data_IF_952065231232
#
_entry.id   IF_952065231232
#
_cell.length_a   1.000
_cell.length_b   1.000
_cell.length_c   1.000
_cell.angle_alpha   90.00
_cell.angle_beta   90.00
_cell.angle_gamma   90.00
#
_symmetry.space_group_name_H-M   'P 1'
#
loop_
_entity.id
_entity.type
_entity.pdbx_description
1 polymer ?
#
# COMPACT_ATOMS: atom_id res chain seq x y z
N UNK A 1 46.12 61.44 -0.93
CA UNK A 1 45.05 60.21 -1.38
C UNK A 1 44.55 59.50 0.19
N UNK A 2 43.27 59.15 -0.01
CA UNK A 2 42.14 58.62 1.25
C UNK A 2 41.01 59.07 1.74
N UNK A 3 39.83 59.72 1.17
CA UNK A 3 38.77 60.10 1.86
C UNK A 3 37.23 59.16 1.16
N UNK A 4 38.17 58.60 0.11
CA UNK A 4 36.42 58.31 -1.03
C UNK A 4 36.28 56.75 -0.05
N UNK A 5 37.26 55.93 0.23
CA UNK A 5 37.37 54.47 0.47
C UNK A 5 35.98 54.22 1.52
N UNK A 6 35.67 55.49 2.42
CA UNK A 6 34.32 54.79 3.48
C UNK A 6 33.49 55.45 3.32
N UNK A 7 32.49 56.02 2.87
CA UNK A 7 31.77 56.24 2.17
C UNK A 7 30.73 55.50 1.08
N UNK A 8 32.23 55.01 0.38
CA UNK A 8 31.70 53.81 -0.66
C UNK A 8 31.41 52.28 0.33
N UNK A 9 31.96 52.18 0.88
CA UNK A 9 31.91 51.09 1.72
C UNK A 9 30.59 50.91 2.91
N UNK A 10 30.02 52.33 3.52
CA UNK A 10 28.75 52.54 4.21
C UNK A 10 27.51 52.37 2.99
N UNK A 11 27.32 53.03 1.57
CA UNK A 11 26.70 53.02 0.74
C UNK A 11 26.85 51.80 0.42
N UNK A 12 27.93 50.65 0.10
CA UNK A 12 27.47 49.34 -0.12
C UNK A 12 26.81 48.91 0.50
N UNK A 13 27.24 48.69 2.13
CA UNK A 13 26.34 47.87 3.23
C UNK A 13 24.98 48.38 3.46
N UNK A 14 24.46 49.45 3.46
CA UNK A 14 23.51 50.54 3.21
C UNK A 14 22.36 49.69 1.44
N UNK A 15 23.05 49.13 1.08
CA UNK A 15 22.41 48.55 -0.45
C UNK A 15 22.36 47.38 -0.01
N UNK A 16 23.32 47.12 0.40
CA UNK A 16 23.06 45.05 0.85
C UNK A 16 22.38 44.88 2.06
N UNK A 17 22.48 45.93 2.83
CA UNK A 17 20.71 45.69 3.96
C UNK A 17 19.34 45.86 3.61
N UNK A 18 19.39 46.79 2.64
CA UNK A 18 18.39 47.41 1.48
C UNK A 18 17.65 46.18 1.37
N UNK A 19 18.51 45.66 0.01
CA UNK A 19 18.18 44.31 -0.65
C UNK A 19 18.05 43.37 -0.03
N UNK A 20 18.36 43.09 1.47
CA UNK A 20 18.13 42.01 2.51
C UNK A 20 16.88 42.19 2.81
N UNK A 21 16.28 43.30 3.33
CA UNK A 21 15.17 43.63 3.90
C UNK A 21 14.04 43.24 3.07
N UNK A 22 14.46 43.97 1.97
CA UNK A 22 13.30 44.03 0.40
C UNK A 22 13.38 42.47 0.24
N UNK A 23 14.56 41.32 0.67
CA UNK A 23 14.20 39.94 0.15
C UNK A 23 13.13 39.60 1.30
N UNK A 24 14.13 39.85 2.38
CA UNK A 24 12.91 39.34 3.15
C UNK A 24 11.25 39.63 3.76
N UNK A 25 10.67 40.57 2.79
CA UNK A 25 9.83 40.93 3.22
C UNK A 25 8.63 40.31 1.85
N UNK A 26 9.51 40.40 0.91
CA UNK A 26 9.40 39.71 0.14
C UNK A 26 8.48 38.47 0.12
N UNK A 27 9.88 37.32 0.75
CA UNK A 27 9.42 36.19 0.88
C UNK A 27 8.42 35.90 2.06
N UNK A 28 8.28 36.95 3.26
CA UNK A 28 7.33 37.18 4.03
C UNK A 28 5.93 37.26 3.38
N UNK A 29 5.77 38.23 2.39
CA UNK A 29 4.37 38.44 1.76
C UNK A 29 4.10 36.89 1.17
N UNK A 30 5.06 36.31 -0.10
CA UNK A 30 4.87 35.23 -0.44
C UNK A 30 4.35 34.19 0.41
N UNK A 31 4.80 33.97 1.35
CA UNK A 31 4.61 32.73 2.79
C UNK A 31 3.14 33.07 3.35
N UNK A 32 2.80 34.51 3.43
CA UNK A 32 1.75 34.57 4.03
C UNK A 32 0.75 34.08 3.02
N UNK A 33 0.90 34.58 1.36
CA UNK A 33 -0.30 34.75 0.69
C UNK A 33 -0.31 33.07 0.28
N UNK A 34 0.69 32.33 0.26
CA UNK A 34 0.58 31.01 0.42
C UNK A 34 -0.13 30.01 1.20
N UNK A 35 0.18 30.89 2.38
CA UNK A 35 -0.61 30.54 3.87
C UNK A 35 -2.17 30.50 3.82
N UNK A 36 -2.25 31.80 3.54
CA UNK A 36 -3.67 32.37 3.26
C UNK A 36 -4.62 31.29 2.55
N UNK A 37 -4.28 31.41 1.39
CA UNK A 37 -4.84 30.34 0.13
C UNK A 37 -4.85 28.60 0.76
N UNK A 38 -4.09 28.10 1.40
CA UNK A 38 -3.88 27.38 1.58
C UNK A 38 -4.83 26.18 2.75
N UNK A 39 -4.88 27.53 3.97
CA UNK A 39 -5.72 27.73 4.79
C UNK A 39 -7.26 27.85 4.72
N UNK A 40 -7.63 28.97 3.58
CA UNK A 40 -8.97 29.17 3.00
C UNK A 40 -9.37 27.84 2.05
N UNK A 41 -8.98 27.71 1.42
CA UNK A 41 -8.98 25.70 0.67
C UNK A 41 -9.11 24.65 1.80
N UNK A 42 -8.32 24.64 2.93
CA UNK A 42 -8.72 23.61 4.05
C UNK A 42 -9.72 24.20 4.94
N UNK A 43 -10.43 25.53 4.93
CA UNK A 43 -12.02 25.62 5.80
C UNK A 43 -12.64 25.24 4.53
N UNK A 44 -12.86 25.76 3.38
CA UNK A 44 -13.93 25.27 2.16
C UNK A 44 -13.72 23.48 2.12
N UNK A 45 -13.11 23.03 2.02
CA UNK A 45 -13.28 21.55 2.30
C UNK A 45 -13.67 21.20 4.11
N UNK A 46 -13.39 21.76 5.11
CA UNK A 46 -14.18 21.48 6.30
C UNK A 46 -15.54 21.82 6.03
N UNK A 47 -15.91 22.93 5.37
CA UNK A 47 -17.44 23.13 5.58
C UNK A 47 -18.25 22.49 4.92
N UNK A 48 -17.59 22.37 3.52
CA UNK A 48 -18.25 21.32 2.25
C UNK A 48 -18.64 19.45 2.88
N UNK A 49 -17.60 19.34 4.14
CA UNK A 49 -17.06 17.77 4.54
C UNK A 49 -18.77 17.75 5.79
N UNK A 50 -18.78 19.42 6.55
CA UNK A 50 -20.05 19.41 7.38
C UNK A 50 -21.08 19.40 6.79
N UNK A 51 -21.46 20.17 5.84
CA UNK A 51 -22.26 20.21 5.09
C UNK A 51 -22.97 18.90 4.69
N UNK A 52 -22.42 18.20 4.04
CA UNK A 52 -22.92 16.94 3.47
C UNK A 52 -22.27 15.71 4.25
N UNK A 53 -21.93 15.67 5.91
CA UNK A 53 -21.61 15.03 6.88
C UNK A 53 -22.36 13.38 6.95
N UNK A 54 -23.68 13.63 6.58
CA UNK A 54 -24.45 12.31 6.54
C UNK A 54 -24.59 11.71 5.13
N UNK A 55 -24.00 12.39 4.48
CA UNK A 55 -23.88 11.71 3.33
C UNK A 55 -22.50 10.97 3.18
N UNK A 56 -21.40 11.66 3.47
CA UNK A 56 -20.44 11.04 3.40
C UNK A 56 -19.97 10.17 4.62
N UNK A 57 -20.60 10.15 5.71
CA UNK A 57 -20.91 8.85 6.43
C UNK A 57 -21.17 7.71 6.17
N UNK A 58 -22.35 8.10 5.26
CA UNK A 58 -23.49 6.60 4.99
C UNK A 58 -22.44 6.01 4.04
N UNK A 59 -21.73 6.98 3.36
CA UNK A 59 -21.18 6.54 1.65
C UNK A 59 -19.67 6.23 2.26
N UNK A 60 -18.88 6.45 3.16
CA UNK A 60 -17.91 5.66 3.98
C UNK A 60 -18.34 4.34 4.07
N UNK A 61 -19.57 4.28 5.14
CA UNK A 61 -19.65 3.26 5.38
C UNK A 61 -20.17 2.18 4.62
N UNK A 62 -20.88 2.16 3.86
CA UNK A 62 -21.02 1.69 2.38
C UNK A 62 -19.74 0.75 1.37
N UNK A 63 -19.26 2.19 1.47
CA UNK A 63 -17.84 1.77 0.69
C UNK A 63 -16.70 0.89 0.97
N UNK A 64 -17.40 0.85 3.12
CA UNK A 64 -16.08 0.05 3.55
C UNK A 64 -16.66 -1.21 3.72
N UNK A 65 -17.81 -1.78 3.81
CA UNK A 65 -18.54 -2.66 3.86
C UNK A 65 -18.79 -3.68 2.45
N UNK A 66 -18.71 -2.66 0.93
CA UNK A 66 -18.21 -3.17 -0.15
C UNK A 66 -16.91 -3.34 -0.25
N UNK A 67 -16.01 -3.06 0.25
CA UNK A 67 -14.21 -2.63 0.30
C UNK A 67 -14.36 -4.20 0.72
N UNK A 68 -14.41 -4.61 2.22
CA UNK A 68 -14.51 -5.83 3.13
C UNK A 68 -14.99 -6.98 2.35
N UNK A 69 -16.43 -6.93 1.81
CA UNK A 69 -16.85 -7.98 1.08
C UNK A 69 -16.55 -8.60 -0.03
N UNK A 70 -15.69 -7.68 -0.61
CA UNK A 70 -15.12 -7.99 -2.12
C UNK A 70 -13.49 -8.01 -1.41
N UNK A 71 -13.00 -8.19 -0.71
CA UNK A 71 -11.35 -8.27 0.00
C UNK A 71 -11.62 -9.58 0.32
N UNK A 72 -13.16 -10.15 1.12
CA UNK A 72 -13.18 -11.48 1.25
C UNK A 72 -13.41 -12.08 0.40
N UNK A 73 -14.23 -11.84 -0.92
CA UNK A 73 -14.31 -12.91 -2.33
C UNK A 73 -13.03 -12.94 -2.84
N UNK A 74 -12.29 -12.12 -2.88
CA UNK A 74 -10.56 -12.05 -3.53
C UNK A 74 -9.61 -13.24 -2.81
N UNK A 75 -9.76 -12.89 -1.42
CA UNK A 75 -8.67 -13.77 -0.79
C UNK A 75 -9.58 -15.31 -0.52
N UNK A 76 -10.86 -15.57 -0.93
CA UNK A 76 -11.39 -17.09 -1.39
C UNK A 76 -11.09 -17.19 -2.83
N UNK A 77 -11.09 -16.63 -3.46
CA UNK A 77 -10.70 -16.91 -4.82
C UNK A 77 -9.27 -17.14 -5.02
N UNK A 78 -8.05 -16.24 -4.31
CA UNK A 78 -6.62 -16.71 -4.46
C UNK A 78 -6.66 -18.13 -3.49
N UNK A 79 -7.41 -18.95 -2.99
CA UNK A 79 -7.21 -19.61 -2.58
C UNK A 79 -7.84 -20.70 -3.34
N UNK A 80 -8.22 -21.10 -4.88
CA UNK A 80 -9.18 -21.51 -5.46
C UNK A 80 -7.83 -22.71 -6.45
N UNK A 81 -8.34 -23.89 -6.27
CA UNK A 81 -7.40 -24.24 -7.54
C UNK A 81 -7.77 -23.63 -8.92
N UNK A 82 -8.73 -22.84 -9.57
CA UNK A 82 -8.62 -22.01 -10.54
C UNK A 82 -7.29 -20.95 -10.48
N UNK A 83 -7.24 -20.64 -9.33
CA UNK A 83 -6.27 -19.58 -9.64
C UNK A 83 -4.78 -20.13 -9.50
N UNK A 84 -4.66 -21.01 -8.66
CA UNK A 84 -3.26 -21.65 -9.09
C UNK A 84 -2.76 -22.27 -10.15
N UNK A 85 -4.08 -22.60 -11.08
CA UNK A 85 -3.92 -23.18 -12.06
C UNK A 85 -3.57 -21.76 -13.27
N UNK A 86 -3.33 -20.64 -12.76
CA UNK A 86 -3.01 -19.72 -13.70
C UNK A 86 -1.67 -19.73 -14.00
N UNK A 87 -0.98 -20.16 -13.37
CA UNK A 87 0.70 -19.99 -13.30
C UNK A 87 1.20 -21.74 -13.56
N UNK A 88 1.27 -21.78 -14.95
CA UNK A 88 1.81 -23.33 -15.66
C UNK A 88 3.33 -24.41 -14.51
N UNK A 89 3.61 -23.23 -13.98
CA UNK A 89 4.69 -24.10 -12.81
C UNK A 89 3.41 -24.89 -11.89
N UNK A 90 2.46 -24.80 -11.82
CA UNK A 90 1.01 -25.91 -11.37
C UNK A 90 0.84 -26.62 -11.53
N UNK A 91 0.94 -26.64 -13.13
CA UNK A 91 -0.10 -27.65 -14.13
C UNK A 91 0.41 -29.26 -13.49
N UNK A 92 1.55 -29.46 -13.10
CA UNK A 92 1.64 -30.83 -12.58
C UNK A 92 0.94 -31.02 -11.04
N UNK A 93 0.87 -30.42 -10.22
CA UNK A 93 0.58 -30.61 -9.00
C UNK A 93 -0.92 -30.58 -9.15
N UNK A 94 -1.47 -29.85 -10.09
CA UNK A 94 -2.97 -29.74 -10.06
C UNK A 94 -3.05 -31.18 -10.85
N UNK A 95 -2.43 -31.36 -11.57
CA UNK A 95 -3.11 -32.45 -11.68
C UNK A 95 -3.29 -34.22 -10.76
N UNK A 96 -1.97 -33.98 -10.09
CA UNK A 96 -1.70 -34.67 -8.88
C UNK A 96 -2.67 -34.48 -8.19
N UNK A 97 -3.38 -33.32 -8.01
CA UNK A 97 -4.07 -33.04 -6.69
C UNK A 97 -6.09 -33.32 -7.35
N UNK A 98 -5.97 -33.63 -8.64
CA UNK A 98 -7.57 -33.44 -9.19
C UNK A 98 -7.42 -35.44 -9.54
N UNK A 99 -6.38 -35.74 -9.62
CA UNK A 99 -6.17 -37.40 -9.46
C UNK A 99 -6.47 -37.76 -8.02
N UNK A 100 -6.09 -37.28 -7.26
CA UNK A 100 -6.26 -37.64 -5.60
C UNK A 100 -7.51 -37.97 -5.00
N UNK A 101 -7.60 -38.56 -3.93
CA UNK A 101 -8.68 -38.22 -2.95
C UNK A 101 -8.85 -37.03 -2.97
N UNK A 102 -8.07 -36.13 -1.97
CA UNK A 102 -8.40 -34.59 -1.96
C UNK A 102 -8.54 -33.44 -3.38
N UNK A 103 -9.24 -33.97 -4.14
CA UNK A 103 -9.74 -33.21 -5.53
C UNK A 103 -10.34 -32.31 -4.94
N UNK A 104 -11.60 -32.48 -3.52
CA UNK A 104 -12.82 -31.31 -3.12
C UNK A 104 -12.28 -30.64 -2.10
N UNK A 105 -11.11 -30.35 -1.85
CA UNK A 105 -10.41 -29.82 -0.80
C UNK A 105 -9.47 -28.72 -1.21
N UNK A 106 -9.58 -27.56 -0.95
CA UNK A 106 -8.73 -26.17 -1.41
C UNK A 106 -7.15 -26.44 -1.32
N UNK A 107 -6.33 -26.34 -2.02
CA UNK A 107 -4.58 -26.85 -2.16
C UNK A 107 -4.41 -25.92 -0.42
N UNK A 108 -4.51 -24.98 -0.30
CA UNK A 108 -4.37 -24.50 0.86
C UNK A 108 -4.68 -24.73 2.48
N UNK A 109 -5.95 -25.97 2.52
CA UNK A 109 -6.30 -26.66 3.35
C UNK A 109 -5.15 -27.02 4.01
N UNK A 110 -4.41 -28.06 2.81
CA UNK A 110 -3.23 -29.03 3.23
C UNK A 110 -2.02 -27.83 3.11
N UNK A 111 -1.84 -26.89 2.34
CA UNK A 111 -0.25 -26.27 2.82
C UNK A 111 -0.39 -25.43 3.88
N UNK A 112 -1.70 -24.64 4.43
CA UNK A 112 -1.42 -23.50 5.23
C UNK A 112 -1.86 -24.58 6.23
N UNK A 113 -1.07 -24.52 7.63
CA UNK A 113 -1.40 -24.56 8.84
C UNK A 113 -2.66 -24.68 9.35
N UNK A 114 -3.64 -25.34 10.06
CA UNK A 114 -5.01 -24.99 10.69
C UNK A 114 -4.50 -24.03 11.72
N UNK A 115 -5.46 -22.71 11.75
CA UNK A 115 -5.75 -21.68 12.56
C UNK A 115 -5.85 -20.57 11.37
N UNK A 116 -6.33 -19.40 11.63
CA UNK A 116 -6.35 -17.93 11.31
C UNK A 116 -5.39 -17.32 11.03
N UNK A 117 -4.10 -17.41 12.33
CA UNK A 117 -2.70 -16.74 12.20
C UNK A 117 -1.76 -17.38 11.24
N UNK A 118 -1.69 -19.09 11.21
CA UNK A 118 -1.15 -19.43 10.61
C UNK A 118 -1.71 -19.63 9.21
N UNK A 119 -3.03 -19.65 8.86
CA UNK A 119 -3.60 -19.15 7.20
C UNK A 119 -3.02 -17.45 6.70
N UNK A 120 -2.89 -16.73 7.68
CA UNK A 120 -2.59 -14.91 7.14
C UNK A 120 -1.10 -15.44 6.99
N UNK A 121 -0.16 -16.23 7.86
CA UNK A 121 0.97 -16.60 7.31
C UNK A 121 1.39 -17.11 6.43
N UNK A 122 0.63 -17.73 6.00
CA UNK A 122 0.94 -19.09 4.82
C UNK A 122 0.62 -17.96 3.78
N UNK A 123 -0.27 -17.22 3.47
CA UNK A 123 -0.43 -16.39 2.45
C UNK A 123 0.23 -15.35 2.08
N UNK A 124 0.69 -14.94 3.62
CA UNK A 124 1.39 -13.37 3.10
C UNK A 124 3.02 -14.16 2.64
N UNK A 125 3.90 -15.02 2.79
CA UNK A 125 4.92 -15.68 2.67
C UNK A 125 4.44 -16.64 1.38
N UNK A 126 3.60 -17.42 0.73
CA UNK A 126 2.99 -17.56 0.00
C UNK A 126 2.72 -16.27 -1.21
N UNK A 127 2.00 -15.07 -1.18
CA UNK A 127 2.11 -13.98 -1.89
C UNK A 127 3.56 -13.37 -2.56
N UNK A 128 4.21 -13.54 -1.00
CA UNK A 128 5.75 -12.65 -1.64
C UNK A 128 6.59 -13.24 -2.20
N UNK A 129 6.72 -15.12 -2.30
CA UNK A 129 7.03 -15.47 -2.96
C UNK A 129 6.95 -15.72 -4.23
N UNK A 130 5.40 -15.92 -4.15
CA UNK A 130 4.93 -16.14 -6.32
C UNK A 130 4.87 -14.33 -7.09
N UNK A 131 5.29 -13.45 -6.03
CA UNK A 131 5.44 -12.14 -6.51
C UNK A 131 7.11 -11.94 -6.61
N UNK A 132 8.12 -12.64 -6.17
CA UNK A 132 9.44 -12.69 -6.27
C UNK A 132 9.50 -13.40 -7.58
N UNK A 133 9.17 -14.45 -7.15
CA UNK A 133 9.10 -15.84 -8.71
C UNK A 133 8.60 -15.21 -10.23
N UNK A 134 7.61 -13.79 -10.18
CA UNK A 134 6.26 -13.52 -10.94
C UNK A 134 7.73 -12.52 -11.49
N UNK A 135 8.40 -11.38 -10.53
CA UNK A 135 8.80 -10.56 -11.15
C UNK A 135 10.26 -11.01 -11.65
N UNK A 136 11.46 -12.08 -10.99
CA UNK A 136 12.92 -12.72 -11.40
C UNK A 136 12.64 -12.80 -12.45
N UNK A 137 11.19 -13.84 -13.11
CA UNK A 137 11.27 -15.02 -14.54
C UNK A 137 11.64 -16.64 -14.13
N UNK A 138 12.49 -16.05 -12.70
CA UNK A 138 13.07 -17.48 -12.27
C UNK A 138 12.17 -18.34 -12.43
N UNK A 139 12.20 -20.33 -12.03
CA UNK A 139 11.39 -21.50 -12.02
C UNK A 139 11.96 -21.50 -10.76
N UNK A 140 10.93 -21.41 -9.65
CA UNK A 140 11.16 -22.67 -8.49
C UNK A 140 11.88 -23.70 -8.95
N UNK A 141 12.92 -24.15 -8.42
CA UNK A 141 12.90 -25.69 -8.35
C UNK A 141 11.80 -26.45 -7.81
N UNK A 142 11.59 -27.26 -7.69
CA UNK A 142 10.67 -28.41 -7.67
C UNK A 142 10.70 -29.00 -6.25
N UNK A 143 10.49 -28.93 -5.11
CA UNK A 143 10.81 -29.03 -4.47
C UNK A 143 9.33 -30.18 -4.17
N UNK A 144 9.50 -31.31 -3.21
CA UNK A 144 7.73 -31.97 -2.49
C UNK A 144 7.49 -30.89 -1.90
N UNK A 145 6.10 -30.84 -1.64
CA UNK A 145 5.78 -30.29 -0.49
C UNK A 145 5.81 -31.38 0.74
N UNK A 146 6.30 -30.35 1.47
CA UNK A 146 6.22 -30.95 2.88
C UNK A 146 5.34 -30.56 4.07
N UNK A 147 4.43 -30.95 4.34
CA UNK A 147 3.01 -30.37 4.97
C UNK A 147 3.28 -31.01 6.24
N UNK A 148 2.64 -30.18 7.32
CA UNK A 148 2.50 -30.65 8.35
C UNK A 148 1.26 -31.73 8.79
N UNK A 149 1.81 -32.50 9.94
CA UNK A 149 0.39 -33.46 10.10
C UNK A 149 -0.74 -32.97 10.59
N UNK A 150 -0.20 -31.74 11.32
CA UNK A 150 -1.43 -30.95 11.71
C UNK A 150 -2.91 -30.38 10.84
N UNK A 151 -2.46 -30.64 9.07
CA UNK A 151 -3.09 -30.46 7.98
C UNK A 151 -3.90 -31.60 7.53
N UNK A 152 -3.21 -32.56 8.15
CA UNK A 152 -3.67 -34.08 7.53
C UNK A 152 -4.66 -34.74 8.72
N UNK A 153 -4.59 -34.58 9.77
CA UNK A 153 -5.81 -34.52 11.15
C UNK A 153 -6.51 -33.68 11.60
N UNK A 154 -6.74 -32.41 10.62
CA UNK A 154 -7.70 -31.42 10.71
C UNK A 154 -9.16 -32.04 10.69
N UNK A 155 -10.37 -31.73 11.67
CA UNK A 155 -11.11 -31.76 11.31
C UNK A 155 -11.88 -31.23 9.42
N UNK A 156 -12.46 -32.57 9.02
CA UNK A 156 -12.89 -32.61 7.47
C UNK A 156 -11.71 -32.99 6.56
N UNK A 157 -10.96 -33.88 7.01
CA UNK A 157 -10.12 -35.31 5.96
C UNK A 157 -9.85 -35.92 6.51
#
# INVERSE_FOLDING_TARGET
MGRKGGIVSFIEAARKRLKDFSSRDQLKELYDLIKGFWLDVWKGFKQGAILHRRAIKTSLILCSIAFLALSLALLKFTESSTFCGLCHQMDAYLESWRASSHRHVACTQCHYEPGVLNHLKGKWVDGQVSLAYFLSGKRPSAPHAQISDASCLQKGC
#
